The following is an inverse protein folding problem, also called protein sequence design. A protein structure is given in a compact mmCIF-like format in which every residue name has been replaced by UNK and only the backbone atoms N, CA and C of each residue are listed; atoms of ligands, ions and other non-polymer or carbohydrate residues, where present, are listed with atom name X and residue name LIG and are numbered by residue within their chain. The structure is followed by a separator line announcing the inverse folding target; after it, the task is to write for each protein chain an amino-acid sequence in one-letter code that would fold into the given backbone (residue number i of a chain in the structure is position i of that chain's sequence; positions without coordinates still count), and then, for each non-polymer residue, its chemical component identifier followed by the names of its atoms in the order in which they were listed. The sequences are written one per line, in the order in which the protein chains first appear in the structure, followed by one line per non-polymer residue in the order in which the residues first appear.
data_IF_470421189357
#
_entry.id   IF_470421189357
#
_cell.length_a   1.000
_cell.length_b   1.000
_cell.length_c   1.000
_cell.angle_alpha   90.00
_cell.angle_beta   90.00
_cell.angle_gamma   90.00
#
_symmetry.space_group_name_H-M   'P 1'
#
loop_
_entity.id
_entity.type
_entity.pdbx_description
1 polymer ?
#
# COMPACT_ATOMS: atom_id res chain seq x y z
N UNK A 1 9.18 -2.56 15.84
CA UNK A 1 7.67 -3.51 15.74
C UNK A 1 7.53 -3.75 14.56
N UNK A 2 7.17 -4.53 14.04
CA UNK A 2 7.07 -5.06 12.36
C UNK A 2 5.57 -4.61 12.22
N UNK A 3 5.48 -4.18 11.13
CA UNK A 3 4.51 -3.32 10.45
C UNK A 3 3.39 -4.58 9.71
N UNK A 4 2.12 -4.80 10.29
CA UNK A 4 1.31 -6.05 10.05
C UNK A 4 1.20 -6.19 8.80
N UNK A 5 0.89 -4.96 7.82
CA UNK A 5 1.49 -5.38 6.50
C UNK A 5 2.22 -4.13 5.88
N UNK A 6 2.78 -4.99 5.23
CA UNK A 6 4.00 -3.68 4.42
C UNK A 6 3.68 -3.93 2.80
N UNK A 7 2.93 -2.78 1.97
CA UNK A 7 3.31 -2.82 0.56
C UNK A 7 4.38 -1.61 0.29
N UNK A 8 5.19 -2.40 -0.62
CA UNK A 8 6.36 -2.06 -0.71
C UNK A 8 6.53 -1.71 -2.49
N UNK A 9 7.19 -0.47 -2.99
CA UNK A 9 6.68 -0.10 -4.81
C UNK A 9 5.57 -0.83 -5.58
N UNK A 10 4.19 -1.05 -5.01
CA UNK A 10 3.22 -1.65 -5.38
C UNK A 10 2.88 -0.54 -7.29
N UNK A 11 3.17 -1.20 -8.07
CA UNK A 11 3.08 -1.30 -9.66
C UNK A 11 2.34 -1.93 -10.17
N UNK A 12 0.94 -0.67 -10.66
CA UNK A 12 0.01 -1.48 -11.94
C UNK A 12 -0.57 -0.96 -12.80
N UNK A 13 -0.09 -1.31 -13.54
CA UNK A 13 -0.32 -0.63 -15.03
C UNK A 13 -1.83 -0.87 -15.64
N UNK A 14 -3.08 0.31 -15.56
CA UNK A 14 -4.18 -0.46 -16.36
C UNK A 14 -4.49 0.75 -17.42
N UNK A 15 -5.31 0.12 -18.27
CA UNK A 15 -5.01 1.12 -19.69
C UNK A 15 -5.61 2.96 -19.53
N UNK A 16 -5.60 3.24 -18.84
CA UNK A 16 -6.00 5.13 -18.79
C UNK A 16 -5.20 5.26 -17.40
N UNK A 17 -4.59 4.48 -16.43
CA UNK A 17 -4.08 5.08 -15.36
C UNK A 17 -2.82 4.24 -14.93
N UNK A 18 -1.88 4.37 -13.94
CA UNK A 18 -0.91 3.41 -13.16
C UNK A 18 -0.68 3.87 -11.83
N UNK A 19 -1.21 2.77 -10.96
CA UNK A 19 -0.37 2.92 -9.50
C UNK A 19 0.98 3.03 -9.70
N UNK A 20 1.55 3.51 -9.41
CA UNK A 20 3.29 3.87 -9.41
C UNK A 20 4.02 4.19 -8.02
N UNK A 21 4.78 3.29 -7.78
CA UNK A 21 5.25 2.76 -6.44
C UNK A 21 4.37 3.25 -5.51
N UNK A 22 3.38 2.66 -4.99
CA UNK A 22 2.75 3.01 -3.83
C UNK A 22 3.82 2.51 -2.67
N UNK A 23 3.95 3.20 -1.62
CA UNK A 23 4.49 2.50 -0.47
C UNK A 23 3.23 2.86 0.85
N UNK A 24 3.01 1.75 1.49
CA UNK A 24 2.25 1.68 2.53
C UNK A 24 2.98 0.82 3.46
N UNK A 25 3.22 1.24 4.79
CA UNK A 25 2.80 0.56 6.06
C UNK A 25 1.51 0.57 6.90
N UNK A 26 0.85 -0.34 7.42
CA UNK A 26 0.20 -0.64 8.44
C UNK A 26 0.62 -1.33 9.94
N UNK A 27 0.65 -0.36 10.99
CA UNK A 27 1.26 -0.87 12.18
C UNK A 27 -0.19 -1.24 12.75
N UNK A 28 0.41 -2.13 13.85
CA UNK A 28 -0.71 -2.86 14.26
C UNK A 28 -1.44 -2.02 15.65
N UNK A 29 -2.57 -2.02 15.52
CA UNK A 29 -3.91 -1.08 16.17
C UNK A 29 -4.76 -0.24 15.32
N UNK A 30 -3.88 0.16 14.70
CA UNK A 30 -4.60 1.28 12.85
C UNK A 30 -6.04 0.24 12.35
N UNK A 31 -7.02 1.10 12.02
CA UNK A 31 -7.87 0.65 10.76
C UNK A 31 -7.80 1.44 10.47
N UNK A 32 -7.57 1.13 8.92
CA UNK A 32 -7.83 1.56 7.61
C UNK A 32 -8.97 1.85 6.84
N UNK A 33 -9.76 2.86 6.74
CA UNK A 33 -10.91 2.55 5.74
C UNK A 33 -11.24 2.74 4.43
N UNK A 34 -12.30 2.90 3.55
CA UNK A 34 -12.83 3.16 3.05
C UNK A 34 -13.29 5.07 2.29
#
# INVERSE_FOLDING_TARGET
MEPILEIKNLRKNFDSFSLKDINLSLERGYIMGF
#
